data_IF_057356915393
#
_entry.id   IF_057356915393
#
_cell.length_a   1.000
_cell.length_b   1.000
_cell.length_c   1.000
_cell.angle_alpha   90.00
_cell.angle_beta   90.00
_cell.angle_gamma   90.00
#
_symmetry.space_group_name_H-M   'P 1'
#
loop_
_entity.id
_entity.type
_entity.pdbx_description
1 polymer ?
#
# COMPACT_ATOMS: atom_id res chain seq x y z
N UNK A 1 -1.32 -11.24 -20.75
CA UNK A 1 -1.59 -10.40 -19.14
C UNK A 1 -2.34 -10.46 -18.44
N UNK A 2 -2.95 -10.76 -17.04
CA UNK A 2 -3.65 -10.75 -16.64
C UNK A 2 -4.22 -9.01 -16.48
N UNK A 3 -5.28 -9.13 -17.47
CA UNK A 3 -5.42 -7.88 -17.05
C UNK A 3 -6.67 -7.37 -15.52
N UNK A 4 -5.99 -6.62 -14.53
CA UNK A 4 -6.65 -6.27 -13.35
C UNK A 4 -6.47 -4.89 -13.12
N UNK A 5 -8.18 -4.43 -13.13
CA UNK A 5 -8.40 -2.99 -12.92
C UNK A 5 -9.30 -2.95 -11.14
N UNK A 6 -8.84 -2.00 -10.45
CA UNK A 6 -9.21 -0.93 -9.52
C UNK A 6 -10.18 -0.07 -9.85
N UNK A 7 -11.09 -0.45 -9.22
CA UNK A 7 -12.11 0.74 -9.95
C UNK A 7 -13.05 1.26 -8.32
N UNK A 8 -12.65 2.56 -8.11
CA UNK A 8 -13.48 3.75 -6.89
C UNK A 8 -14.68 3.87 -6.89
N UNK A 9 -15.52 3.48 -6.89
CA UNK A 9 -16.91 4.11 -6.47
C UNK A 9 -17.08 5.10 -4.92
N UNK A 10 -17.17 6.50 -5.70
CA UNK A 10 -16.78 7.65 -4.84
C UNK A 10 -18.03 8.18 -4.78
N UNK A 11 -18.96 8.64 -3.77
CA UNK A 11 -20.16 9.50 -3.53
C UNK A 11 -20.89 9.22 -1.81
N UNK A 12 -21.57 10.25 -1.62
CA UNK A 12 -22.34 10.11 -0.13
C UNK A 12 -22.90 8.83 -0.52
N UNK A 13 -23.28 8.13 1.39
CA UNK A 13 -24.38 7.12 1.92
C UNK A 13 -25.65 7.29 1.02
N UNK A 14 -26.07 6.46 0.43
CA UNK A 14 -27.31 6.24 -0.38
C UNK A 14 -27.52 7.26 -1.79
N UNK A 15 -26.14 7.36 -2.43
CA UNK A 15 -26.27 7.89 -3.49
C UNK A 15 -26.37 6.61 -4.48
N UNK A 16 -26.90 5.29 -4.13
CA UNK A 16 -26.28 4.13 -4.86
C UNK A 16 -25.38 3.84 -5.63
N UNK A 17 -24.45 3.63 -5.08
CA UNK A 17 -23.16 3.12 -5.36
C UNK A 17 -23.25 1.45 -5.37
N UNK A 18 -23.95 1.10 -3.89
CA UNK A 18 -24.14 -0.23 -4.31
C UNK A 18 -24.82 -1.00 -5.70
N UNK A 19 -25.88 -0.39 -5.44
CA UNK A 19 -26.27 -0.07 -6.88
C UNK A 19 -25.73 -0.65 -7.85
N UNK A 20 -25.06 0.48 -8.44
CA UNK A 20 -24.37 0.67 -9.75
C UNK A 20 -23.18 -0.41 -10.08
N UNK A 21 -22.42 -0.70 -8.36
CA UNK A 21 -21.71 -2.03 -8.21
C UNK A 21 -22.17 -3.20 -9.19
N UNK A 22 -23.48 -3.13 -8.13
CA UNK A 22 -23.99 -4.75 -8.95
C UNK A 22 -24.63 -4.19 -10.53
N UNK A 23 -24.93 -3.59 -11.01
CA UNK A 23 -24.87 -3.03 -12.60
C UNK A 23 -23.45 -3.59 -13.02
N UNK A 24 -22.54 -3.17 -12.78
CA UNK A 24 -21.29 -3.45 -13.42
C UNK A 24 -21.02 -4.67 -13.54
N UNK A 25 -21.10 -5.58 -11.82
CA UNK A 25 -20.78 -6.86 -11.99
C UNK A 25 -21.43 -8.40 -13.24
N UNK A 26 -22.63 -7.61 -13.68
CA UNK A 26 -23.47 -7.99 -14.16
C UNK A 26 -23.02 -7.84 -15.67
N UNK A 27 -22.39 -6.71 -15.94
CA UNK A 27 -22.28 -6.29 -17.16
C UNK A 27 -20.72 -6.58 -17.52
N UNK A 28 -19.88 -6.88 -16.44
CA UNK A 28 -18.54 -6.93 -16.42
C UNK A 28 -18.58 -8.66 -16.64
N UNK A 29 -19.19 -9.74 -16.16
CA UNK A 29 -19.68 -11.29 -16.15
C UNK A 29 -20.12 -11.31 -17.80
N UNK A 30 -20.72 -10.84 -18.12
CA UNK A 30 -21.45 -10.59 -19.32
C UNK A 30 -20.64 -10.46 -20.69
N UNK A 31 -18.96 -9.51 -20.20
CA UNK A 31 -17.86 -9.86 -21.05
C UNK A 31 -17.08 -10.46 -20.89
N UNK A 32 -17.22 -11.89 -19.65
CA UNK A 32 -16.71 -13.17 -19.48
C UNK A 32 -15.09 -11.79 -18.32
N UNK A 33 -15.22 -10.88 -17.63
CA UNK A 33 -14.92 -10.63 -16.51
C UNK A 33 -14.67 -11.20 -15.64
N UNK A 34 -13.46 -11.47 -14.52
CA UNK A 34 -14.25 -12.23 -13.12
C UNK A 34 -14.44 -10.89 -12.49
N UNK A 35 -15.32 -10.51 -11.22
CA UNK A 35 -15.90 -9.46 -10.23
C UNK A 35 -15.18 -9.47 -9.05
N UNK A 36 -14.71 -8.77 -8.48
CA UNK A 36 -14.62 -8.44 -6.79
C UNK A 36 -15.06 -7.04 -6.55
N UNK A 37 -16.06 -7.35 -5.51
CA UNK A 37 -16.57 -6.25 -5.21
C UNK A 37 -16.31 -6.34 -3.56
N UNK A 38 -15.70 -5.21 -3.18
CA UNK A 38 -15.15 -4.78 -2.00
C UNK A 38 -15.92 -3.42 -0.97
N UNK A 39 -16.52 -4.13 -0.31
CA UNK A 39 -17.95 -3.38 0.45
C UNK A 39 -17.56 -2.71 1.46
N UNK A 40 -17.28 -1.93 2.03
CA UNK A 40 -16.45 -1.38 3.10
C UNK A 40 -17.54 -1.24 4.18
N UNK A 41 -18.80 -1.18 3.98
CA UNK A 41 -20.24 -0.98 5.20
C UNK A 41 -20.31 -2.65 5.96
N UNK A 42 -20.04 -3.73 4.82
CA UNK A 42 -19.89 -4.84 5.10
C UNK A 42 -18.60 -5.52 5.85
N UNK A 43 -17.51 -5.10 5.77
CA UNK A 43 -16.14 -6.06 6.06
C UNK A 43 -15.94 -5.10 7.65
N UNK A 44 -16.62 -3.45 7.60
CA UNK A 44 -16.25 -2.95 8.81
C UNK A 44 -17.71 -2.73 9.53
N UNK A 45 -17.85 -3.65 10.55
CA UNK A 45 -19.26 -3.87 11.25
C UNK A 45 -19.89 -2.01 11.87
N UNK A 46 -20.83 -1.76 11.69
CA UNK A 46 -21.79 -0.45 12.06
C UNK A 46 -21.28 -0.22 13.60
N UNK A 47 -20.83 0.10 13.94
CA UNK A 47 -20.55 0.53 15.91
C UNK A 47 -20.31 2.03 15.56
N UNK A 48 -20.48 2.42 16.76
CA UNK A 48 -20.48 3.62 17.36
C UNK A 48 -18.44 4.16 17.53
N UNK A 49 -18.07 3.84 16.32
CA UNK A 49 -16.64 3.91 16.21
C UNK A 49 -16.20 5.29 16.60
N UNK A 50 -14.70 5.57 17.56
CA UNK A 50 -14.29 6.70 17.65
C UNK A 50 -13.36 6.86 15.95
N UNK A 51 -13.48 7.95 15.75
CA UNK A 51 -12.58 8.29 14.57
C UNK A 51 -11.24 7.48 14.44
N UNK A 52 -10.28 7.32 15.33
CA UNK A 52 -8.85 6.29 15.13
C UNK A 52 -9.44 5.18 15.22
N UNK A 53 -10.17 4.81 15.09
CA UNK A 53 -10.68 3.07 15.46
C UNK A 53 -11.36 2.92 13.66
N UNK A 54 -12.15 3.67 13.37
CA UNK A 54 -12.38 3.53 12.40
C UNK A 54 -11.33 3.58 11.14
N UNK A 55 -10.35 4.50 10.95
CA UNK A 55 -9.31 4.61 10.57
C UNK A 55 -8.43 3.35 10.64
N UNK A 56 -8.14 2.90 11.15
CA UNK A 56 -7.47 1.63 11.94
C UNK A 56 -8.31 0.01 10.83
N UNK A 57 -9.33 0.37 11.04
CA UNK A 57 -9.96 -0.67 10.49
C UNK A 57 -10.28 -0.92 8.99
N UNK A 58 -10.21 0.66 8.67
CA UNK A 58 -9.93 0.93 6.75
C UNK A 58 -8.68 0.98 7.03
N UNK A 59 -7.89 0.69 7.36
CA UNK A 59 -6.62 0.37 7.00
C UNK A 59 -5.96 -1.28 6.80
N UNK A 60 -6.82 -1.78 7.42
CA UNK A 60 -6.51 -3.34 7.70
C UNK A 60 -7.31 -3.66 6.38
N UNK A 61 -8.37 -3.52 5.96
CA UNK A 61 -9.34 -3.61 4.80
C UNK A 61 -8.33 -3.20 3.15
N UNK A 62 -7.63 -2.08 3.43
CA UNK A 62 -6.47 -1.73 2.47
C UNK A 62 -5.33 -2.89 2.67
N UNK A 63 -4.96 -3.49 3.95
CA UNK A 63 -3.74 -4.09 4.17
C UNK A 63 -4.07 -5.49 3.18
N UNK A 64 -5.17 -5.90 3.69
CA UNK A 64 -5.81 -7.13 2.86
C UNK A 64 -5.92 -6.98 1.24
N UNK A 65 -6.38 -6.06 1.20
CA UNK A 65 -6.54 -5.62 -0.76
C UNK A 65 -5.21 -6.32 -0.77
N UNK A 66 -4.32 -5.13 -0.75
CA UNK A 66 -2.71 -5.05 -0.43
C UNK A 66 -2.44 -6.56 -1.15
N UNK A 67 -2.34 -7.23 0.28
CA UNK A 67 -1.92 -9.36 0.33
C UNK A 67 -2.81 -9.41 -0.85
N UNK A 68 -4.15 -9.31 -1.50
CA UNK A 68 -4.63 -10.14 -2.43
C UNK A 68 -4.49 -9.73 -3.94
N UNK A 69 -3.95 -8.38 -4.12
CA UNK A 69 -3.43 -8.33 -5.30
C UNK A 69 -2.20 -8.62 -5.45
N UNK A 70 -1.18 -8.61 -4.43
CA UNK A 70 -0.13 -9.27 -4.81
C UNK A 70 0.71 -10.90 -4.84
N UNK A 71 -0.88 -11.41 -4.41
CA UNK A 71 -0.67 -12.75 -4.84
C UNK A 71 -1.04 -13.17 -5.75
N UNK A 72 -2.15 -11.98 -6.36
CA UNK A 72 -2.69 -12.29 -7.66
C UNK A 72 -1.48 -11.82 -9.03
N UNK A 73 -0.45 -10.87 -8.55
CA UNK A 73 0.44 -10.50 -9.08
C UNK A 73 1.56 -11.38 -9.22
N UNK A 74 1.88 -12.11 -7.97
CA UNK A 74 3.09 -12.98 -8.09
C UNK A 74 2.69 -14.86 -8.52
N UNK A 75 1.88 -14.78 -8.76
CA UNK A 75 0.97 -16.13 -9.55
C UNK A 75 1.00 -15.50 -10.84
N UNK A 76 0.70 -14.25 -11.25
CA UNK A 76 0.51 -14.08 -13.00
C UNK A 76 2.45 -13.84 -13.13
N UNK A 77 3.06 -13.53 -12.21
CA UNK A 77 4.70 -13.79 -12.80
C UNK A 77 5.40 -14.92 -12.89
N UNK A 78 5.07 -16.26 -11.70
CA UNK A 78 5.40 -16.69 -11.49
C UNK A 78 4.51 -17.99 -12.95
N UNK A 79 3.46 -17.97 -13.43
CA UNK A 79 2.89 -18.34 -14.54
C UNK A 79 3.97 -18.03 -15.71
N UNK A 80 4.28 -16.97 -16.10
CA UNK A 80 5.21 -16.49 -17.08
C UNK A 80 6.47 -17.31 -17.14
N UNK A 81 7.34 -16.72 -16.29
CA UNK A 81 8.10 -17.33 -15.81
C UNK A 81 8.20 -19.32 -16.31
N UNK A 82 7.32 -19.85 -15.76
CA UNK A 82 7.41 -21.05 -16.04
C UNK A 82 6.89 -21.26 -17.69
N UNK A 83 6.37 -20.04 -18.51
CA UNK A 83 6.04 -20.42 -19.72
C UNK A 83 7.43 -19.92 -20.64
N UNK A 84 8.11 -18.74 -19.83
CA UNK A 84 9.40 -18.72 -20.60
C UNK A 84 10.27 -19.95 -20.26
N UNK A 85 10.46 -20.67 -19.17
CA UNK A 85 11.17 -22.12 -19.18
C UNK A 85 10.51 -22.93 -20.15
N UNK A 86 9.22 -23.27 -20.18
CA UNK A 86 9.16 -24.23 -21.43
C UNK A 86 9.29 -23.55 -22.90
N UNK A 87 9.38 -22.91 -23.32
CA UNK A 87 9.79 -22.18 -24.60
C UNK A 87 11.07 -22.09 -24.63
N UNK A 88 12.09 -22.10 -23.58
CA UNK A 88 13.83 -22.25 -23.89
C UNK A 88 13.80 -23.52 -23.59
N UNK A 89 13.17 -24.60 -22.85
CA UNK A 89 13.18 -26.12 -23.15
C UNK A 89 13.05 -26.77 -24.18
N UNK A 90 11.85 -25.67 -24.95
CA UNK A 90 11.48 -26.58 -26.47
C UNK A 90 12.68 -25.40 -27.48
N UNK A 91 13.32 -24.33 -27.26
CA UNK A 91 14.28 -24.32 -27.96
C UNK A 91 15.64 -25.38 -27.94
N UNK A 92 16.00 -25.56 -26.27
CA UNK A 92 16.65 -26.31 -26.13
C UNK A 92 16.50 -28.29 -27.25
N UNK A 93 15.29 -28.06 -27.02
CA UNK A 93 15.36 -29.17 -27.83
C UNK A 93 15.03 -29.37 -28.85
N UNK A 94 15.17 -28.32 -29.89
CA UNK A 94 15.02 -28.27 -31.28
C UNK A 94 16.38 -28.18 -31.60
N UNK A 95 17.32 -27.01 -30.85
CA UNK A 95 18.46 -27.30 -30.95
C UNK A 95 19.57 -28.72 -30.73
N UNK A 96 19.05 -29.45 -29.63
CA UNK A 96 19.63 -30.83 -29.40
C UNK A 96 18.94 -31.81 -31.15
N UNK A 97 18.02 -31.34 -31.44
CA UNK A 97 17.45 -31.70 -32.48
C UNK A 97 18.08 -31.51 -33.85
N UNK A 98 18.92 -30.36 -33.99
CA UNK A 98 19.94 -29.81 -34.88
C UNK A 98 20.95 -30.22 -34.53
N UNK A 99 21.88 -30.57 -33.37
CA UNK A 99 22.90 -31.21 -33.13
C UNK A 99 23.00 -32.55 -33.29
N UNK A 100 21.52 -33.76 -33.26
CA UNK A 100 21.46 -34.83 -33.49
C UNK A 100 21.59 -34.93 -35.02
N UNK A 101 21.32 -33.93 -35.93
CA UNK A 101 21.15 -33.83 -37.46
C UNK A 101 22.55 -33.64 -37.74
N UNK A 102 23.22 -32.39 -37.08
CA UNK A 102 24.83 -32.29 -37.29
C UNK A 102 25.58 -33.44 -37.21
N UNK A 103 25.15 -34.00 -36.23
CA UNK A 103 25.94 -35.46 -35.72
C UNK A 103 25.75 -36.82 -36.23
N UNK A 104 24.44 -36.24 -37.07
CA UNK A 104 24.26 -37.75 -38.41
C UNK A 104 24.71 -37.68 -39.81
N UNK A 105 25.00 -36.27 -40.04
CA UNK A 105 26.31 -35.59 -40.94
C UNK A 105 27.12 -35.75 -40.84
N UNK A 106 28.18 -35.55 -39.65
CA UNK A 106 28.83 -35.84 -38.94
C UNK A 106 29.39 -37.29 -39.14
N UNK A 107 28.67 -37.98 -38.36
CA UNK A 107 28.73 -39.56 -38.57
C UNK A 107 28.79 -40.17 -40.25
N UNK A 108 27.91 -39.34 -41.48
CA UNK A 108 28.28 -39.74 -42.31
C UNK A 108 29.62 -39.33 -43.18
N UNK A 109 29.61 -38.24 -43.02
CA UNK A 109 31.04 -38.00 -43.12
C UNK A 109 32.17 -38.78 -42.44
N UNK A 110 31.98 -38.78 -40.79
CA UNK A 110 33.00 -39.94 -40.16
C UNK A 110 33.00 -41.27 -40.62
N UNK A 111 32.06 -41.68 -41.15
CA UNK A 111 32.20 -43.23 -41.69
C UNK A 111 33.21 -43.32 -43.49
N UNK A 112 33.16 -42.37 -43.63
CA UNK A 112 33.52 -41.60 -45.13
C UNK A 112 35.30 -41.18 -44.22
N UNK A 113 35.64 -40.75 -42.86
CA UNK A 113 36.36 -40.47 -42.43
C UNK A 113 36.86 -41.61 -41.47
N UNK A 114 36.72 -42.72 -40.96
CA UNK A 114 36.76 -44.02 -40.19
C UNK A 114 37.39 -45.21 -40.87
N UNK A 115 37.96 -44.67 -42.12
CA UNK A 115 39.47 -44.97 -42.47
C UNK A 115 40.72 -44.54 -42.18
N UNK A 116 40.09 -43.36 -41.57
CA UNK A 116 41.25 -42.35 -40.73
C UNK A 116 40.82 -42.22 -39.34
N UNK A 117 41.33 -43.53 -38.19
CA UNK A 117 41.92 -43.65 -37.13
C UNK A 117 41.44 -43.26 -36.04
N UNK A 118 41.26 -44.05 -35.00
CA UNK A 118 41.78 -44.90 -33.69
C UNK A 118 42.21 -43.65 -32.98
N UNK A 119 41.75 -41.96 -32.62
CA UNK A 119 42.28 -41.30 -31.94
C UNK A 119 41.34 -40.71 -30.86
N UNK A 120 41.41 -41.16 -29.64
CA UNK A 120 40.69 -40.39 -28.09
C UNK A 120 38.95 -40.60 -28.07
N UNK A 121 38.97 -41.54 -27.48
CA UNK A 121 38.67 -42.20 -25.99
C UNK A 121 38.50 -41.36 -24.66
N UNK A 122 38.54 -39.97 -24.69
CA UNK A 122 38.78 -39.07 -23.69
C UNK A 122 37.98 -38.55 -23.13
N UNK A 123 36.74 -38.57 -24.16
CA UNK A 123 34.84 -37.85 -23.42
C UNK A 123 34.36 -38.85 -22.33
N UNK A 124 34.79 -39.97 -21.96
CA UNK A 124 33.60 -40.55 -21.26
C UNK A 124 34.12 -40.88 -19.94
N UNK A 125 34.72 -39.80 -19.10
CA UNK A 125 34.83 -39.41 -18.12
C UNK A 125 34.58 -38.45 -16.93
N UNK A 126 33.83 -37.05 -18.20
CA UNK A 126 33.63 -35.83 -17.81
C UNK A 126 31.64 -36.22 -17.48
N UNK A 127 31.00 -37.31 -17.86
CA UNK A 127 29.81 -37.61 -17.66
C UNK A 127 29.18 -37.99 -16.40
N UNK A 128 30.33 -38.53 -15.61
CA UNK A 128 29.91 -39.25 -13.79
C UNK A 128 29.67 -37.78 -13.36
N UNK A 129 29.93 -36.97 -13.18
CA UNK A 129 30.38 -35.77 -12.44
C UNK A 129 29.14 -35.20 -12.09
N UNK A 130 27.95 -34.95 -12.83
CA UNK A 130 27.15 -33.86 -13.17
C UNK A 130 25.51 -35.30 -12.86
N UNK A 131 25.60 -36.16 -12.53
CA UNK A 131 24.90 -37.13 -11.51
C UNK A 131 24.48 -36.75 -10.63
N UNK A 132 25.28 -36.45 -9.46
CA UNK A 132 25.29 -36.49 -8.02
C UNK A 132 24.72 -35.17 -7.36
N UNK A 133 25.04 -34.33 -8.20
CA UNK A 133 24.26 -32.64 -7.92
C UNK A 133 22.97 -32.43 -7.69
N UNK A 134 22.49 -33.21 -8.33
CA UNK A 134 20.95 -33.51 -8.48
C UNK A 134 19.99 -33.63 -7.38
N UNK A 135 20.49 -34.97 -6.49
CA UNK A 135 19.99 -35.47 -5.36
C UNK A 135 19.56 -34.40 -4.13
N UNK A 136 20.98 -33.46 -4.23
CA UNK A 136 20.17 -32.38 -2.93
C UNK A 136 19.05 -31.56 -2.73
N UNK A 137 18.88 -31.29 -4.02
CA UNK A 137 18.05 -29.89 -3.84
C UNK A 137 16.38 -30.38 -3.87
N UNK A 138 16.54 -31.97 -3.76
CA UNK A 138 15.42 -32.72 -3.21
C UNK A 138 14.88 -32.89 -2.35
N UNK A 139 15.64 -33.02 -1.16
CA UNK A 139 15.41 -33.20 0.60
C UNK A 139 15.16 -31.88 1.57
N UNK A 140 15.44 -30.66 1.30
CA UNK A 140 14.99 -29.59 1.54
C UNK A 140 13.95 -28.97 1.47
N UNK A 141 12.85 -29.64 0.66
CA UNK A 141 11.23 -29.24 0.26
C UNK A 141 10.28 -30.18 0.91
N UNK A 142 10.41 -30.21 2.23
CA UNK A 142 9.55 -30.93 2.88
C UNK A 142 9.95 -30.61 4.59
N UNK A 143 9.87 -29.77 5.00
CA UNK A 143 9.88 -28.81 6.32
C UNK A 143 9.42 -27.39 6.42
N UNK A 144 8.18 -26.93 5.59
CA UNK A 144 7.67 -26.00 6.80
C UNK A 144 6.27 -25.96 6.56
N UNK A 145 5.73 -26.62 7.33
CA UNK A 145 4.08 -27.16 7.46
C UNK A 145 4.48 -27.21 9.06
N UNK A 146 4.29 -26.27 9.99
CA UNK A 146 3.55 -25.86 11.19
C UNK A 146 3.75 -24.41 11.38
N UNK A 147 3.13 -24.14 11.52
CA UNK A 147 2.85 -22.81 12.70
C UNK A 147 1.14 -22.11 11.92
N UNK A 148 0.30 -22.31 12.67
CA UNK A 148 -1.11 -21.39 13.03
C UNK A 148 -0.59 -20.45 14.26
N UNK A 149 -0.75 -19.85 15.24
CA UNK A 149 -2.81 -19.12 15.06
C UNK A 149 -2.22 -17.59 15.58
N UNK A 150 -3.62 -16.62 15.21
CA UNK A 150 -4.30 -15.74 16.22
C UNK A 150 -4.39 -14.54 14.95
N UNK A 151 -5.13 -13.77 14.32
CA UNK A 151 -6.15 -13.46 15.05
C UNK A 151 -7.49 -13.91 14.00
N UNK A 152 -8.57 -13.96 14.98
CA UNK A 152 -10.06 -14.49 14.49
C UNK A 152 -10.81 -12.97 14.22
N UNK A 153 -10.60 -12.24 12.55
CA UNK A 153 -11.24 -11.59 12.22
C UNK A 153 -10.91 -11.69 10.80
N UNK A 154 -9.87 -12.08 10.33
CA UNK A 154 -9.22 -12.41 8.85
C UNK A 154 -9.78 -13.62 7.87
N UNK A 155 -10.31 -14.52 8.86
CA UNK A 155 -10.88 -15.76 8.28
C UNK A 155 -12.16 -15.13 7.38
N UNK A 156 -13.20 -14.99 7.76
CA UNK A 156 -14.65 -14.90 6.85
C UNK A 156 -14.04 -13.88 5.49
N UNK A 157 -13.09 -12.75 5.39
CA UNK A 157 -12.95 -12.55 4.09
C UNK A 157 -12.20 -13.46 3.14
N UNK A 158 -11.29 -14.15 3.98
CA UNK A 158 -10.02 -15.23 3.31
C UNK A 158 -10.91 -16.17 2.80
N UNK A 159 -11.85 -16.65 3.36
CA UNK A 159 -13.25 -17.74 3.13
C UNK A 159 -13.96 -17.42 1.54
N UNK A 160 -14.05 -16.11 1.65
CA UNK A 160 -15.08 -15.59 0.35
C UNK A 160 -14.52 -14.93 -0.61
N UNK A 161 -13.40 -14.59 -0.49
CA UNK A 161 -12.39 -14.50 -1.63
C UNK A 161 -11.63 -15.38 -2.08
N UNK A 162 -11.79 -16.46 -1.44
CA UNK A 162 -11.56 -18.34 -2.16
C UNK A 162 -12.45 -18.91 -2.87
N UNK A 163 -14.00 -18.58 -2.20
CA UNK A 163 -14.87 -19.33 -2.99
C UNK A 163 -14.94 -18.80 -4.68
N UNK A 164 -14.63 -17.60 -5.10
CA UNK A 164 -14.86 -16.93 -6.34
C UNK A 164 -13.80 -17.88 -7.18
N UNK A 165 -12.68 -18.48 -6.56
CA UNK A 165 -11.51 -19.36 -7.34
C UNK A 165 -11.73 -20.74 -8.02
N UNK A 166 -12.35 -20.43 -8.73
CA UNK A 166 -12.80 -21.31 -9.98
C UNK A 166 -12.54 -20.63 -11.36
N UNK A 167 -11.33 -21.17 -12.37
CA UNK A 167 -10.91 -20.67 -13.63
C UNK A 167 -10.01 -19.83 -13.48
N UNK A 168 -9.46 -19.53 -14.89
CA UNK A 168 -7.86 -19.88 -15.61
C UNK A 168 -7.12 -18.28 -15.35
N UNK A 169 -6.24 -18.24 -15.41
CA UNK A 169 -4.96 -17.29 -15.41
C UNK A 169 -5.65 -16.10 -16.48
N UNK A 170 -6.73 -16.27 -17.43
CA UNK A 170 -7.03 -15.75 -18.66
C UNK A 170 -8.06 -14.67 -18.80
N UNK A 171 -8.60 -13.79 -17.94
CA UNK A 171 -10.09 -13.55 -17.64
C UNK A 171 -9.53 -12.24 -16.60
N UNK A 172 -10.05 -10.75 -17.85
CA UNK A 172 -9.49 -9.88 -16.77
C UNK A 172 -10.11 -9.61 -15.49
N UNK A 173 -9.72 -9.12 -14.34
CA UNK A 173 -10.54 -8.72 -12.98
C UNK A 173 -10.27 -7.91 -12.78
N UNK A 174 -11.60 -7.41 -12.75
CA UNK A 174 -12.60 -6.57 -11.77
C UNK A 174 -12.51 -6.21 -10.75
N UNK A 175 -11.39 -5.19 -9.68
CA UNK A 175 -11.73 -5.15 -8.21
C UNK A 175 -12.68 -3.50 -8.24
N UNK A 176 -14.10 -3.71 -7.85
CA UNK A 176 -14.87 -2.69 -7.42
C UNK A 176 -14.91 -2.02 -5.56
N UNK A 177 -14.70 -1.02 -5.46
CA UNK A 177 -14.19 -0.49 -4.05
C UNK A 177 -15.64 -0.09 -4.42
N UNK A 178 -16.19 -0.26 -3.31
CA UNK A 178 -17.73 0.14 -2.66
C UNK A 178 -17.45 0.90 -1.39
N UNK A 179 -17.11 2.21 -1.00
CA UNK A 179 -17.00 2.93 -0.12
C UNK A 179 -17.45 4.69 -0.17
N UNK A 180 -17.57 4.96 0.58
CA UNK A 180 -18.00 6.73 0.52
C UNK A 180 -16.52 7.41 -0.55
N UNK A 181 -15.41 7.35 0.10
CA UNK A 181 -14.17 7.70 -1.09
C UNK A 181 -14.39 9.35 -1.29
N UNK A 182 -14.77 10.05 0.37
CA UNK A 182 -14.96 11.35 -0.25
C UNK A 182 -13.92 12.32 -0.14
N UNK A 183 -12.26 11.95 0.95
CA UNK A 183 -11.42 12.23 0.20
C UNK A 183 -10.61 12.20 -0.70
N UNK A 184 -10.14 12.99 -1.38
CA UNK A 184 -8.68 12.55 -1.82
C UNK A 184 -7.38 12.00 -1.79
N UNK A 185 -7.31 11.76 -0.61
CA UNK A 185 -6.31 10.89 0.29
C UNK A 185 -6.51 9.50 -0.04
N UNK A 186 -7.79 9.50 0.33
CA UNK A 186 -8.59 7.71 0.22
C UNK A 186 -8.33 7.48 -0.78
N UNK A 187 -8.63 8.23 -2.21
CA UNK A 187 -8.67 7.13 -3.52
C UNK A 187 -7.26 7.03 -3.81
N UNK A 188 -5.92 7.95 -3.33
CA UNK A 188 -4.70 8.17 -3.85
C UNK A 188 -4.16 7.02 -3.23
N UNK A 189 -4.21 6.75 -2.20
CA UNK A 189 -3.94 5.33 -1.60
C UNK A 189 -4.31 3.79 -1.99
N UNK A 190 -5.66 3.87 -3.32
CA UNK A 190 -5.96 2.49 -4.03
C UNK A 190 -5.04 2.94 -5.35
N UNK A 191 -4.89 4.32 -6.23
CA UNK A 191 -4.42 4.70 -6.90
C UNK A 191 -2.74 4.01 -6.64
N UNK A 192 -2.19 4.09 -5.45
CA UNK A 192 -0.75 3.87 -5.75
C UNK A 192 -0.73 2.47 -5.23
N UNK A 193 -1.54 1.46 -4.89
CA UNK A 193 -1.73 0.02 -4.86
C UNK A 193 -1.66 -0.35 -6.51
N UNK A 194 -2.91 0.53 -7.61
CA UNK A 194 -2.64 0.50 -8.21
C UNK A 194 -1.49 -0.01 -10.04
N UNK A 195 -1.00 1.36 -9.12
CA UNK A 195 0.29 1.22 -9.84
C UNK A 195 1.26 0.07 -9.25
N UNK A 196 1.35 0.36 -7.72
CA UNK A 196 2.61 -0.79 -7.19
C UNK A 196 2.48 -1.93 -7.89
N UNK A 197 1.60 -2.90 -8.32
CA UNK A 197 1.38 -3.96 -9.54
C UNK A 197 0.91 -3.97 -10.59
N UNK A 198 1.42 -2.44 -11.14
CA UNK A 198 0.92 -2.36 -12.59
C UNK A 198 -0.84 -2.45 -13.31
N UNK A 199 -1.38 -1.78 -12.02
CA UNK A 199 -3.10 -2.48 -12.74
C UNK A 199 -3.67 -0.99 -13.14
N UNK A 200 -4.94 -1.50 -13.95
CA UNK A 200 -5.94 -0.30 -14.43
C UNK A 200 -6.30 0.04 -13.06
N UNK A 201 -6.63 1.58 -13.35
CA UNK A 201 -7.25 2.52 -12.39
C UNK A 201 -8.21 3.40 -12.42
N UNK A 202 -9.51 3.40 -12.28
CA UNK A 202 -10.40 4.49 -12.29
C UNK A 202 -11.03 4.76 -11.07
N UNK A 203 -12.48 5.40 -11.36
CA UNK A 203 -12.70 6.15 -10.49
C UNK A 203 -14.19 6.83 -10.70
N UNK A 204 -15.31 6.31 -10.07
CA UNK A 204 -16.49 7.01 -10.57
C UNK A 204 -17.37 7.51 -9.21
N UNK A 205 -17.57 8.79 -9.57
CA UNK A 205 -18.22 9.48 -8.96
C UNK A 205 -19.77 9.30 -9.12
N UNK A 206 -20.26 8.85 -8.52
CA UNK A 206 -22.24 8.02 -7.94
C UNK A 206 -22.95 10.11 -7.45
N UNK A 207 -23.00 10.63 -8.50
CA UNK A 207 -23.90 12.23 -8.07
C UNK A 207 -25.06 11.88 -7.53
N UNK A 208 -25.42 12.44 -6.42
CA UNK A 208 -26.68 12.57 -6.22
C UNK A 208 -26.93 13.84 -5.26
N UNK A 209 -28.22 14.10 -5.24
CA UNK A 209 -28.07 15.47 -4.46
C UNK A 209 -28.83 15.12 -2.87
N UNK A 210 -28.20 15.61 -2.05
CA UNK A 210 -28.22 15.29 -0.40
C UNK A 210 -29.57 15.11 -0.33
N UNK A 211 -30.61 16.01 -0.75
CA UNK A 211 -32.11 15.98 0.50
C UNK A 211 -32.22 14.48 -0.94
N UNK A 212 -32.20 13.69 -1.84
CA UNK A 212 -32.30 12.66 -2.32
C UNK A 212 -31.65 11.30 -1.78
N UNK A 213 -30.94 11.52 -0.96
CA UNK A 213 -29.95 10.90 -0.31
C UNK A 213 -30.09 10.79 1.16
N UNK A 214 -30.35 11.39 1.52
CA UNK A 214 -31.32 12.14 3.09
C UNK A 214 -32.78 10.78 2.61
N UNK A 215 -33.88 10.94 1.77
CA UNK A 215 -34.83 10.24 1.40
C UNK A 215 -34.67 8.79 1.09
N UNK A 216 -33.29 8.84 0.47
CA UNK A 216 -33.31 7.60 0.54
C UNK A 216 -32.70 6.50 1.87
N UNK A 217 -31.95 7.17 2.53
CA UNK A 217 -31.43 7.00 3.88
C UNK A 217 -32.06 6.28 5.12
N UNK A 218 -33.16 6.88 4.80
CA UNK A 218 -34.54 6.56 5.69
C UNK A 218 -35.25 5.59 5.05
N UNK A 219 -34.63 4.96 4.31
CA UNK A 219 -35.13 3.36 4.02
C UNK A 219 -34.14 2.31 3.93
N UNK A 220 -33.05 2.86 4.10
CA UNK A 220 -31.85 1.83 4.56
C UNK A 220 -32.13 1.17 6.08
N UNK A 221 -31.40 -0.11 6.06
CA UNK A 221 -31.50 -1.18 7.04
C UNK A 221 -30.69 -0.59 8.39
N UNK A 222 -29.47 -0.14 7.74
CA UNK A 222 -28.42 0.95 8.50
C UNK A 222 -28.75 2.24 8.34
N UNK A 223 -29.47 2.94 8.90
CA UNK A 223 -29.31 4.27 8.68
C UNK A 223 -28.35 5.13 9.00
N UNK A 224 -27.64 6.01 8.40
CA UNK A 224 -26.32 7.06 8.64
C UNK A 224 -27.26 8.21 9.23
N UNK A 225 -26.96 8.87 10.47
CA UNK A 225 -27.00 9.92 10.94
C UNK A 225 -27.23 11.13 10.55
N UNK A 226 -28.64 12.06 9.98
CA UNK A 226 -28.45 12.90 8.60
C UNK A 226 -27.31 14.37 9.16
N UNK A 227 -27.21 14.50 10.27
CA UNK A 227 -26.07 15.55 11.04
C UNK A 227 -24.69 14.93 9.93
N UNK A 228 -24.41 13.54 9.72
CA UNK A 228 -23.17 12.85 9.79
C UNK A 228 -23.16 13.08 7.81
N UNK A 229 -24.10 13.06 7.28
CA UNK A 229 -24.63 12.89 6.11
C UNK A 229 -24.39 14.54 5.85
N UNK A 230 -24.51 15.25 6.56
CA UNK A 230 -24.54 16.58 6.18
C UNK A 230 -23.14 17.16 6.12
N UNK A 231 -22.12 16.63 7.20
CA UNK A 231 -20.95 16.99 7.28
C UNK A 231 -20.09 16.24 6.11
N UNK A 232 -20.41 15.03 5.84
CA UNK A 232 -19.99 14.27 4.27
C UNK A 232 -20.26 14.66 3.47
N UNK A 233 -21.40 15.61 2.79
CA UNK A 233 -21.22 16.56 1.98
C UNK A 233 -20.84 17.89 1.78
N UNK A 234 -20.80 18.25 3.08
CA UNK A 234 -20.14 19.50 2.80
C UNK A 234 -18.08 19.06 2.92
N UNK A 235 -17.79 18.21 3.40
CA UNK A 235 -15.89 17.93 3.08
C UNK A 235 -15.99 17.02 2.08
N UNK A 236 -17.15 16.39 1.05
CA UNK A 236 -16.98 15.95 -0.19
C UNK A 236 -15.79 16.85 -1.37
N UNK A 237 -14.83 16.11 -1.38
CA UNK A 237 -13.86 16.65 -2.38
C UNK A 237 -13.97 15.39 -3.59
N UNK A 238 -15.00 15.67 -4.79
CA UNK A 238 -15.27 14.85 -6.07
C UNK A 238 -13.69 14.76 -6.76
N UNK A 239 -13.43 13.79 -7.46
CA UNK A 239 -12.25 13.91 -8.34
C UNK A 239 -12.18 15.17 -9.29
N UNK A 240 -10.63 15.40 -9.60
CA UNK A 240 -10.47 17.00 -10.31
C UNK A 240 -9.29 16.48 -11.35
N UNK A 241 -9.72 15.85 -12.37
CA UNK A 241 -9.04 15.77 -13.04
C UNK A 241 -7.74 17.06 -13.84
N UNK A 242 -8.54 18.00 -13.43
CA UNK A 242 -7.76 19.32 -14.18
C UNK A 242 -6.71 19.82 -12.65
N UNK A 243 -6.79 19.30 -11.23
CA UNK A 243 -5.89 19.72 -10.42
C UNK A 243 -4.85 17.83 -10.00
N UNK A 244 -5.44 16.82 -10.47
CA UNK A 244 -5.07 16.03 -10.14
C UNK A 244 -4.67 15.14 -11.39
N UNK A 245 -2.80 15.04 -12.00
CA UNK A 245 -3.11 14.67 -13.10
C UNK A 245 -3.27 12.63 -13.00
N UNK A 246 -3.48 12.07 -11.79
CA UNK A 246 -3.95 10.79 -11.66
C UNK A 246 -5.26 10.82 -11.34
N UNK A 247 -6.07 11.93 -11.07
CA UNK A 247 -7.49 11.51 -11.51
C UNK A 247 -7.68 11.31 -13.01
N UNK A 248 -7.41 11.26 -13.86
CA UNK A 248 -7.95 11.53 -15.36
C UNK A 248 -8.57 10.61 -15.92
N UNK A 249 -8.85 9.15 -15.34
CA UNK A 249 -9.23 8.30 -15.27
C UNK A 249 -10.65 7.97 -14.27
N UNK A 250 -11.69 9.16 -14.63
CA UNK A 250 -12.64 9.80 -13.58
C UNK A 250 -13.95 9.70 -15.02
N UNK A 251 -15.14 9.06 -14.34
CA UNK A 251 -16.68 9.35 -15.03
C UNK A 251 -17.41 9.83 -13.79
N UNK A 252 -18.10 10.75 -14.11
CA UNK A 252 -19.27 11.24 -13.07
C UNK A 252 -20.85 10.76 -13.65
N UNK A 253 -21.36 9.76 -12.75
CA UNK A 253 -22.76 9.60 -12.97
C UNK A 253 -23.53 10.10 -12.86
N UNK A 254 -24.87 10.35 -12.60
CA UNK A 254 -25.56 11.13 -11.85
C UNK A 254 -26.78 9.69 -11.50
N UNK A 255 -27.21 9.71 -10.56
CA UNK A 255 -28.22 8.37 -9.90
C UNK A 255 -29.61 9.03 -9.17
N UNK A 256 -29.91 10.33 -9.75
CA UNK A 256 -30.94 10.66 -9.34
C UNK A 256 -32.05 10.53 -9.02
N UNK A 257 -32.61 9.92 -10.44
CA UNK A 257 -33.61 9.09 -10.46
C UNK A 257 -32.99 7.53 -10.86
N UNK A 258 -32.32 7.22 -12.09
CA UNK A 258 -31.81 6.02 -12.55
C UNK A 258 -30.30 5.66 -13.44
N UNK A 259 -29.50 5.60 -12.78
CA UNK A 259 -28.41 5.40 -13.94
C UNK A 259 -28.89 4.94 -15.29
N UNK A 260 -28.65 5.59 -16.73
CA UNK A 260 -29.13 5.10 -17.85
C UNK A 260 -28.27 4.03 -18.43
N UNK A 261 -28.33 2.98 -19.33
CA UNK A 261 -27.66 2.38 -20.12
C UNK A 261 -26.93 2.55 -20.85
N UNK A 262 -26.67 4.23 -21.40
CA UNK A 262 -25.51 4.85 -21.76
C UNK A 262 -24.46 5.46 -20.86
N UNK A 263 -25.15 5.74 -19.22
CA UNK A 263 -23.98 5.79 -18.39
C UNK A 263 -23.24 4.38 -18.61
N UNK A 264 -23.99 3.46 -18.52
CA UNK A 264 -23.41 1.59 -18.06
C UNK A 264 -22.72 1.98 -18.86
N UNK A 265 -22.52 1.78 -20.26
CA UNK A 265 -22.02 1.75 -21.46
C UNK A 265 -20.66 2.82 -21.15
N UNK A 266 -20.62 3.79 -21.14
CA UNK A 266 -19.63 5.01 -20.59
C UNK A 266 -18.62 4.18 -19.66
N UNK A 267 -19.40 4.01 -18.60
CA UNK A 267 -18.63 3.37 -17.04
C UNK A 267 -17.80 1.85 -17.65
N UNK A 268 -18.68 0.96 -19.13
CA UNK A 268 -17.80 -0.28 -19.39
C UNK A 268 -16.75 -0.08 -20.22
N UNK A 269 -16.51 1.14 -20.62
CA UNK A 269 -16.07 1.54 -21.27
C UNK A 269 -14.31 2.00 -20.72
N UNK A 270 -14.58 3.01 -19.56
CA UNK A 270 -13.54 3.72 -18.80
C UNK A 270 -12.84 2.30 -18.37
N UNK A 271 -13.59 0.98 -17.80
CA UNK A 271 -12.87 0.32 -17.22
C UNK A 271 -12.46 -0.83 -17.62
N UNK A 272 -12.64 -0.66 -18.85
CA UNK A 272 -11.68 -1.52 -20.20
C UNK A 272 -10.53 -0.55 -20.58
N UNK A 273 -10.65 0.61 -21.08
CA UNK A 273 -9.67 1.38 -21.13
C UNK A 273 -8.57 1.59 -20.18
N UNK A 274 -9.02 1.51 -18.99
CA UNK A 274 -7.99 1.46 -17.51
C UNK A 274 -7.23 0.01 -17.35
N UNK A 275 -8.38 -1.30 -17.65
CA UNK A 275 -7.62 -2.36 -17.89
C UNK A 275 -6.51 -2.80 -19.07
N UNK A 276 -6.48 -1.81 -20.36
CA UNK A 276 -5.59 -1.62 -21.09
C UNK A 276 -4.28 -1.07 -21.00
N UNK A 277 -4.69 0.30 -20.20
CA UNK A 277 -3.61 1.13 -19.95
C UNK A 277 -3.28 1.13 -18.50
N UNK A 278 -2.50 -0.44 -17.94
CA UNK A 278 -2.08 -0.36 -17.06
C UNK A 278 -1.32 0.79 -16.37
N UNK A 279 -1.35 1.12 -14.94
CA UNK A 279 -0.51 2.25 -14.27
C UNK A 279 1.08 1.43 -14.44
N UNK A 280 1.95 2.50 -14.57
CA UNK A 280 2.87 1.94 -14.54
C UNK A 280 3.84 2.12 -13.10
N UNK A 281 4.35 1.39 -12.46
CA UNK A 281 4.70 1.09 -10.82
C UNK A 281 6.16 2.42 -11.18
N UNK A 282 6.47 3.44 -10.45
CA UNK A 282 7.09 4.39 -9.92
C UNK A 282 8.43 3.46 -9.54
N UNK A 283 9.40 3.91 -9.99
CA UNK A 283 10.62 3.68 -9.42
C UNK A 283 11.58 5.07 -8.53
N UNK A 284 10.13 4.83 -7.38
CA UNK A 284 10.86 5.69 -6.07
C UNK A 284 11.17 4.41 -4.95
N UNK A 285 12.39 4.65 -5.01
CA UNK A 285 13.31 4.95 -3.19
C UNK A 285 12.31 5.18 -2.34
N UNK A 286 11.35 4.16 -2.41
CA UNK A 286 10.33 4.30 -0.79
C UNK A 286 11.17 3.97 0.39
N UNK A 287 12.34 3.49 0.38
CA UNK A 287 13.32 3.71 1.19
C UNK A 287 13.94 4.48 1.61
N UNK A 288 13.73 4.99 0.36
CA UNK A 288 14.95 6.55 0.45
C UNK A 288 14.10 7.44 1.07
N UNK A 289 13.23 7.57 0.74
CA UNK A 289 12.36 8.30 1.14
C UNK A 289 11.71 8.14 2.62
N UNK A 290 11.47 7.20 2.83
CA UNK A 290 11.31 6.71 4.39
C UNK A 290 12.64 6.69 5.33
N UNK A 291 13.91 6.53 4.70
CA UNK A 291 15.23 6.91 4.95
C UNK A 291 15.10 8.33 5.23
N UNK A 292 14.91 8.88 3.97
CA UNK A 292 15.44 10.50 4.37
C UNK A 292 14.16 11.04 5.71
N UNK A 293 13.01 10.83 5.95
CA UNK A 293 12.39 11.18 6.52
C UNK A 293 13.00 10.93 8.46
N UNK A 294 13.52 9.41 8.20
CA UNK A 294 13.97 9.18 9.81
C UNK A 294 15.31 10.24 10.04
N UNK A 295 16.26 10.59 9.00
CA UNK A 295 17.16 11.11 9.13
C UNK A 295 16.89 12.79 9.57
N UNK A 296 15.52 13.16 8.48
CA UNK A 296 14.96 14.59 9.35
C UNK A 296 14.56 14.42 10.71
N UNK A 297 14.10 13.59 11.18
CA UNK A 297 13.48 13.32 12.03
C UNK A 297 15.07 13.24 13.14
N UNK A 298 15.89 12.74 13.03
CA UNK A 298 16.87 12.23 13.63
C UNK A 298 17.64 13.87 14.04
N UNK A 299 18.03 14.06 13.17
CA UNK A 299 18.34 15.63 12.75
C UNK A 299 17.62 17.05 13.22
N UNK A 300 16.07 16.72 13.68
CA UNK A 300 15.50 17.53 14.47
C UNK A 300 15.53 17.39 15.92
N UNK A 301 15.72 16.15 16.08
CA UNK A 301 15.97 16.13 18.03
C UNK A 301 17.42 15.96 18.25
N UNK A 302 17.82 16.06 16.99
CA UNK A 302 19.46 16.67 17.85
C UNK A 302 19.55 18.20 17.46
N UNK A 303 19.39 19.04 17.09
CA UNK A 303 18.98 20.84 16.77
C UNK A 303 18.47 20.69 18.35
N UNK A 304 17.12 20.23 18.63
CA UNK A 304 16.56 20.35 19.72
C UNK A 304 17.05 20.19 20.92
N UNK A 305 18.02 18.43 21.38
CA UNK A 305 18.36 18.70 22.26
C UNK A 305 20.32 19.72 22.51
N UNK A 306 20.75 19.85 21.44
CA UNK A 306 21.74 21.40 21.79
C UNK A 306 21.12 22.42 21.80
N UNK A 307 19.98 22.52 21.61
CA UNK A 307 18.92 24.04 21.59
C UNK A 307 19.18 23.76 23.51
N UNK A 308 18.30 22.74 23.90
CA UNK A 308 18.19 22.32 25.40
C UNK A 308 19.56 22.83 26.19
N UNK A 309 20.40 22.26 25.76
CA UNK A 309 21.74 22.31 26.19
C UNK A 309 22.15 23.73 26.44
N UNK A 310 21.73 24.22 25.13
CA UNK A 310 22.13 26.06 25.46
C UNK A 310 21.42 26.78 26.14
N UNK A 311 19.94 26.56 26.31
CA UNK A 311 18.79 26.64 27.18
C UNK A 311 19.16 26.38 28.98
N UNK A 312 19.64 25.46 29.51
CA UNK A 312 20.48 24.63 30.19
C UNK A 312 21.74 25.34 30.94
N UNK A 313 22.71 25.88 30.09
CA UNK A 313 23.62 26.23 30.59
C UNK A 313 23.68 27.68 30.16
N UNK A 314 22.49 27.73 30.06
CA UNK A 314 22.72 29.82 30.16
C UNK A 314 21.84 29.78 32.05
N UNK A 315 20.70 28.97 32.28
CA UNK A 315 19.91 29.07 32.97
C UNK A 315 21.09 28.69 34.21
N UNK A 316 21.98 28.10 34.07
CA UNK A 316 23.14 27.53 34.90
C UNK A 316 23.77 28.84 35.19
N UNK A 317 24.14 29.78 34.38
CA UNK A 317 24.96 30.47 33.87
C UNK A 317 23.99 31.86 34.83
N UNK A 318 23.38 31.79 34.47
CA UNK A 318 22.29 32.64 35.66
C UNK A 318 22.32 33.05 37.34
N UNK A 319 21.95 31.47 37.27
CA UNK A 319 21.37 30.77 38.65
C UNK A 319 22.92 31.18 39.93
N UNK A 320 24.51 30.96 38.78
CA UNK A 320 25.28 31.33 39.41
C UNK A 320 26.25 32.69 39.82
N UNK A 321 25.54 33.68 38.93
CA UNK A 321 25.57 34.74 38.81
C UNK A 321 24.38 35.69 40.01
N UNK A 322 23.14 35.08 39.95
CA UNK A 322 22.49 35.55 41.27
C UNK A 322 23.15 34.56 42.55
N UNK A 323 24.42 34.69 42.69
CA UNK A 323 25.38 34.05 43.94
C UNK A 323 24.43 32.15 44.52
N UNK A 324 23.71 31.72 44.09
CA UNK A 324 23.03 30.19 44.25
C UNK A 324 23.99 29.49 45.15
N UNK A 325 23.96 29.05 46.29
CA UNK A 325 25.16 27.83 46.79
C UNK A 325 25.01 26.74 46.02
N UNK A 326 25.92 25.86 45.78
CA UNK A 326 26.31 24.51 45.24
C UNK A 326 25.33 23.59 45.08
N UNK A 327 24.65 23.30 46.36
CA UNK A 327 23.21 22.27 46.64
C UNK A 327 22.51 22.57 45.70
N UNK A 328 22.46 24.34 45.58
CA UNK A 328 20.52 24.44 44.98
C UNK A 328 21.49 24.18 43.26
N UNK A 329 23.06 24.53 42.81
CA UNK A 329 22.86 24.65 41.39
C UNK A 329 23.10 22.76 41.29
N UNK A 330 23.52 21.93 42.03
CA UNK A 330 23.39 20.72 41.78
C UNK A 330 21.62 20.36 41.44
N UNK A 331 20.71 20.43 42.47
CA UNK A 331 19.27 19.70 42.34
C UNK A 331 18.94 20.64 41.06
N UNK A 332 19.07 21.91 40.68
CA UNK A 332 18.73 22.58 39.35
C UNK A 332 19.01 21.93 38.06
N UNK A 333 20.50 21.59 38.40
CA UNK A 333 21.08 20.30 37.30
C UNK A 333 20.45 19.36 37.16
N UNK A 334 20.12 18.58 38.16
CA UNK A 334 19.32 17.57 37.68
C UNK A 334 17.80 17.40 37.57
N UNK A 335 17.32 18.73 37.67
CA UNK A 335 16.05 19.21 37.63
C UNK A 335 15.55 19.09 36.65
N UNK A 336 16.68 20.46 35.71
CA UNK A 336 16.56 20.91 33.89
C UNK A 336 17.01 19.21 33.01
N UNK A 337 18.34 18.63 33.87
CA UNK A 337 18.16 17.34 32.32
C UNK A 337 17.29 16.15 32.69
N UNK A 338 16.37 16.10 33.92
CA UNK A 338 15.20 15.32 33.91
C UNK A 338 14.20 16.04 32.78
N UNK A 339 13.90 17.24 33.14
CA UNK A 339 12.82 18.35 32.38
C UNK A 339 13.05 17.91 30.55
N UNK A 340 14.80 17.86 30.49
CA UNK A 340 15.25 17.97 28.92
C UNK A 340 15.26 16.52 28.41
N UNK A 341 15.62 15.23 28.90
CA UNK A 341 15.01 13.62 29.14
C UNK A 341 13.35 13.74 28.42
N UNK A 342 12.35 14.51 29.42
CA UNK A 342 10.91 14.19 29.18
C UNK A 342 10.56 14.94 28.55
N UNK A 343 10.88 16.10 27.94
CA UNK A 343 10.62 16.55 26.32
C UNK A 343 11.12 16.35 25.42
N UNK A 344 11.84 15.49 25.21
CA UNK A 344 12.70 15.08 24.05
C UNK A 344 12.10 13.59 23.66
N UNK A 345 11.54 12.86 24.96
CA UNK A 345 11.02 11.69 24.32
C UNK A 345 9.35 12.01 24.49
N UNK A 346 9.00 13.50 24.76
CA UNK A 346 7.64 13.70 24.06
C UNK A 346 7.61 14.40 22.68
N UNK A 347 8.69 15.12 22.42
CA UNK A 347 8.91 15.73 21.01
C UNK A 347 8.97 14.30 19.97
N UNK A 348 9.76 13.17 20.70
CA UNK A 348 9.83 12.46 19.47
C UNK A 348 8.46 11.47 19.29
N UNK A 349 7.80 11.68 20.49
CA UNK A 349 6.07 10.94 20.43
C UNK A 349 5.67 11.69 19.36
N UNK A 350 5.48 12.92 19.53
CA UNK A 350 4.98 13.54 18.69
C UNK A 350 5.13 14.03 17.08
N UNK A 351 6.24 13.94 17.09
CA UNK A 351 6.93 13.42 15.56
C UNK A 351 6.38 12.13 15.13
N UNK A 352 6.67 11.17 15.73
CA UNK A 352 6.42 9.75 14.99
C UNK A 352 4.93 9.74 14.34
N UNK A 353 3.94 10.50 15.68
CA UNK A 353 2.42 10.77 15.74
C UNK A 353 2.12 11.56 14.41
N UNK A 354 2.46 12.37 13.89
CA UNK A 354 2.19 13.36 13.06
C UNK A 354 3.07 12.87 11.58
N UNK A 355 4.02 11.90 11.76
CA UNK A 355 4.71 11.18 10.74
C UNK A 355 3.44 9.67 10.10
N UNK A 356 2.96 9.60 11.04
CA UNK A 356 1.84 8.42 10.87
C UNK A 356 0.54 8.72 10.40
N UNK A 357 -0.01 10.39 10.48
CA UNK A 357 -1.11 10.81 9.89
C UNK A 357 -1.18 11.71 8.52
N UNK A 358 0.10 12.34 8.13
CA UNK A 358 -0.07 12.72 6.71
C UNK A 358 1.18 12.77 6.38
N UNK A 359 1.14 11.99 4.88
CA UNK A 359 2.27 11.58 4.47
C UNK A 359 2.73 13.28 3.48
N UNK A 360 2.51 14.19 2.90
CA UNK A 360 2.42 15.06 1.99
C UNK A 360 2.62 16.61 2.35
N UNK A 361 2.17 16.85 3.58
CA UNK A 361 2.90 17.77 3.72
C UNK A 361 4.27 18.16 4.13
N UNK A 362 5.19 18.90 3.56
CA UNK A 362 6.84 18.92 4.11
C UNK A 362 6.42 19.64 5.40
N UNK A 363 7.05 18.88 6.74
CA UNK A 363 6.70 18.93 8.05
C UNK A 363 7.87 20.37 7.79
N UNK A 364 7.08 21.68 8.57
CA UNK A 364 7.74 23.05 8.93
C UNK A 364 8.92 22.82 10.12
N UNK A 365 9.90 22.03 9.69
CA UNK A 365 10.80 21.76 11.26
C UNK A 365 11.10 22.90 11.54
N UNK A 366 11.22 24.02 11.35
CA UNK A 366 11.63 25.67 12.04
C UNK A 366 10.64 26.05 12.68
N UNK A 367 9.01 25.87 12.50
CA UNK A 367 8.06 26.24 13.24
C UNK A 367 7.95 25.21 14.28
N UNK A 368 8.29 24.23 14.31
CA UNK A 368 8.09 23.03 15.22
C UNK A 368 9.27 22.94 16.40
N UNK A 369 10.40 23.30 15.83
CA UNK A 369 11.78 23.49 16.91
C UNK A 369 11.32 24.73 17.68
N UNK A 370 10.87 25.82 16.71
CA UNK A 370 10.49 27.24 17.32
C UNK A 370 9.06 27.31 18.65
N UNK A 371 8.60 26.35 18.08
CA UNK A 371 7.39 25.91 19.18
C UNK A 371 7.78 25.39 20.60
N UNK A 372 8.83 24.27 20.17
CA UNK A 372 9.45 23.59 21.23
C UNK A 372 10.09 23.87 22.08
N UNK A 373 11.05 24.98 21.28
CA UNK A 373 11.52 26.09 22.06
C UNK A 373 11.34 26.83 22.92
N UNK A 374 10.29 27.65 22.92
CA UNK A 374 9.02 28.25 23.76
C UNK A 374 8.75 27.65 25.45
N UNK A 375 8.39 26.18 24.72
CA UNK A 375 7.68 25.42 25.39
C UNK A 375 8.93 24.84 26.95
N UNK A 376 9.88 24.28 26.38
CA UNK A 376 10.61 23.71 27.34
C UNK A 376 11.79 25.05 28.12
N UNK A 377 11.99 26.45 26.99
CA UNK A 377 12.36 27.52 27.62
C UNK A 377 11.32 27.93 29.25
N UNK A 378 9.83 28.34 28.68
CA UNK A 378 8.93 28.35 29.86
C UNK A 378 9.06 27.42 31.06
N UNK A 379 8.94 25.73 30.70
CA UNK A 379 9.26 24.55 31.77
C UNK A 379 10.91 25.11 32.63
N UNK A 380 11.65 25.47 31.77
CA UNK A 380 13.29 25.25 32.68
C UNK A 380 13.05 27.06 33.22
N UNK A 381 11.96 27.85 32.85
CA UNK A 381 12.08 28.96 34.38
C UNK A 381 11.67 28.88 35.29
N UNK A 382 10.36 28.02 35.07
CA UNK A 382 9.82 27.78 36.42
C UNK A 382 10.39 26.46 37.05
N UNK A 383 11.43 25.47 36.48
CA UNK A 383 12.49 25.22 37.66
C UNK A 383 13.57 26.19 38.31
N UNK A 384 13.86 26.93 37.30
CA UNK A 384 15.16 28.13 38.19
C UNK A 384 14.09 29.13 39.16
N UNK A 385 12.60 28.98 39.16
CA UNK A 385 11.89 30.31 40.19
C UNK A 385 11.34 29.37 41.05
N UNK A 386 10.70 28.12 41.13
CA UNK A 386 10.96 27.09 42.39
C UNK A 386 12.33 26.98 42.88
N UNK A 387 13.26 27.15 42.75
CA UNK A 387 14.47 26.93 43.37
C UNK A 387 14.90 28.64 44.17
N UNK A 388 14.42 29.61 43.64
CA UNK A 388 14.96 30.45 44.44
C UNK A 388 13.91 31.32 45.18
N UNK A 389 12.79 29.93 45.80
CA UNK A 389 11.71 30.07 47.03
C UNK A 389 12.05 28.89 47.48
N UNK A 390 12.88 27.88 47.23
CA UNK A 390 13.09 26.79 48.34
C UNK A 390 14.11 26.85 49.06
#
# INVERSE_FOLDING_TARGET
MSRTCLCVLCGLPAAGKSRLADVLRGRARSRGWETLLVTYDELIPARDWREDEWKQQRKTVLTCLERFLHQTHTRTDLTHTHTDLTHTHTDLTHTRTDLTHTRTDLTHTRTDLTHTRTDLTHTRTDLTHTRTDLTHTRTDLTHTHTDLTHTHTDNDMWMQLQRSRCHTNTQPLLVLLDDNFYYQSMRYQIYQLARKYSMGFCQVLVRCPLDICLQRNQRRSLRVPDEVMLQMSERMEPPNESRNSWEQQSLTVDSTDSVTEEDVQKLMDLLQSAMENPLRPFQDDCQQKEADRQICATNVLHRADQMCRRLISQAMTSAREDQASSDVLKDLAKELNELKTHFLQELKKEMFHQMSLCPEEPMNTEKLLMTAARTFERDAQHCVLKQRFS
#
